data_IF_658039366892
#
_entry.id   IF_658039366892
#
_cell.length_a   1.000
_cell.length_b   1.000
_cell.length_c   1.000
_cell.angle_alpha   90.00
_cell.angle_beta   90.00
_cell.angle_gamma   90.00
#
_symmetry.space_group_name_H-M   'P 1'
#
loop_
_entity.id
_entity.type
_entity.pdbx_description
1 polymer ?
#
# COMPACT_ATOMS: atom_id res chain seq x y z
N UNK A 1 -38.04 -27.36 32.52
CA UNK A 1 -36.86 -27.43 32.38
C UNK A 1 -36.15 -26.55 31.36
N UNK A 2 -35.92 -24.92 32.29
CA UNK A 2 -35.78 -23.91 31.48
C UNK A 2 -34.45 -23.73 30.84
N UNK A 3 -33.68 -24.17 29.92
CA UNK A 3 -33.00 -23.53 29.37
C UNK A 3 -32.24 -21.96 29.38
N UNK A 4 -31.66 -21.95 30.17
CA UNK A 4 -30.77 -20.48 30.20
C UNK A 4 -30.17 -20.29 28.69
N UNK A 5 -30.42 -19.10 28.40
CA UNK A 5 -29.54 -18.45 27.04
C UNK A 5 -27.81 -18.26 27.69
N UNK A 6 -26.76 -18.38 27.42
CA UNK A 6 -26.20 -17.62 27.49
C UNK A 6 -25.30 -16.52 27.84
N UNK A 7 -24.97 -15.83 28.53
CA UNK A 7 -24.85 -14.06 28.77
C UNK A 7 -23.40 -14.00 27.47
N UNK A 8 -23.93 -13.21 26.71
CA UNK A 8 -22.22 -12.31 26.02
C UNK A 8 -21.25 -11.59 26.76
N UNK A 9 -20.80 -11.96 27.56
CA UNK A 9 -19.79 -11.61 28.09
C UNK A 9 -19.35 -10.40 27.81
N UNK A 10 -19.06 -9.46 27.75
CA UNK A 10 -17.91 -8.26 28.14
C UNK A 10 -16.70 -8.62 26.85
N UNK A 11 -16.52 -8.57 25.69
CA UNK A 11 -15.36 -8.83 25.38
C UNK A 11 -14.81 -7.27 25.61
N UNK A 12 -13.97 -6.56 26.45
CA UNK A 12 -13.73 -5.76 26.90
C UNK A 12 -12.56 -5.35 25.58
N UNK A 13 -12.87 -3.93 24.42
CA UNK A 13 -11.99 -3.66 23.74
C UNK A 13 -10.62 -3.83 24.05
N UNK A 14 -9.48 -4.87 23.01
CA UNK A 14 -8.61 -4.68 23.15
C UNK A 14 -8.17 -3.49 22.84
N UNK A 15 -7.08 -2.60 22.89
CA UNK A 15 -7.11 -1.15 22.56
C UNK A 15 -4.98 -1.84 21.93
N UNK A 16 -4.88 -0.90 20.82
CA UNK A 16 -3.66 -1.38 20.15
C UNK A 16 -2.70 -0.24 20.48
N UNK A 17 -1.51 -0.70 20.69
CA UNK A 17 -0.26 0.04 20.90
C UNK A 17 0.28 0.74 20.46
N UNK A 18 0.46 2.19 20.78
CA UNK A 18 1.79 3.40 20.16
C UNK A 18 3.38 2.95 20.36
N UNK A 19 3.70 3.27 19.27
CA UNK A 19 5.59 3.58 19.69
C UNK A 19 5.58 4.53 20.27
N UNK A 20 6.50 4.13 21.51
CA UNK A 20 6.70 5.10 22.66
C UNK A 20 7.87 5.98 22.12
N UNK A 21 8.53 6.28 20.77
CA UNK A 21 9.93 7.34 21.04
C UNK A 21 8.88 7.75 20.02
N UNK A 22 8.04 8.01 18.80
CA UNK A 22 7.89 9.32 18.24
C UNK A 22 6.65 10.37 19.47
N UNK A 23 5.85 10.05 19.65
CA UNK A 23 5.15 11.02 20.59
C UNK A 23 5.10 11.65 21.35
N UNK A 24 6.33 11.16 22.19
CA UNK A 24 6.29 12.43 23.00
C UNK A 24 6.83 14.09 23.09
N UNK A 25 6.73 14.27 21.75
CA UNK A 25 6.30 15.32 20.87
C UNK A 25 4.81 15.80 21.01
N UNK A 26 3.80 15.09 20.69
CA UNK A 26 2.78 15.58 20.74
C UNK A 26 1.82 15.06 22.07
N UNK A 27 2.03 15.27 23.41
CA UNK A 27 1.63 14.81 24.03
C UNK A 27 0.99 16.99 24.92
N UNK A 28 -0.47 16.71 24.78
CA UNK A 28 -1.35 16.36 25.62
C UNK A 28 -1.63 15.24 23.71
N UNK A 29 -2.70 14.18 23.95
CA UNK A 29 -3.06 13.68 22.58
C UNK A 29 -3.20 14.78 21.33
N UNK A 30 -2.95 14.40 20.08
CA UNK A 30 -3.52 15.86 19.12
C UNK A 30 -4.88 15.57 18.50
N UNK A 31 -5.54 16.56 18.34
CA UNK A 31 -6.75 16.44 17.52
C UNK A 31 -6.21 16.90 16.06
N UNK A 32 -7.54 17.10 15.16
CA UNK A 32 -6.95 17.73 13.78
C UNK A 32 -6.88 19.70 13.94
N UNK A 33 -7.22 20.10 15.15
CA UNK A 33 -6.80 21.44 15.24
C UNK A 33 -5.32 21.94 15.49
N UNK A 34 -4.35 21.06 15.94
CA UNK A 34 -3.21 21.15 16.31
C UNK A 34 -2.14 21.20 15.25
N UNK A 35 -3.14 20.90 13.91
CA UNK A 35 -2.26 20.50 12.65
C UNK A 35 -2.79 21.72 11.43
N UNK A 36 -1.99 22.41 10.98
CA UNK A 36 -2.30 23.17 9.69
C UNK A 36 -2.31 23.07 8.43
N UNK A 37 -3.31 22.52 7.83
CA UNK A 37 -3.80 21.50 6.45
C UNK A 37 -2.90 22.53 5.30
N UNK A 38 -1.91 21.92 4.68
CA UNK A 38 -1.23 22.37 3.49
C UNK A 38 -1.94 22.75 2.08
N UNK A 39 -2.03 21.26 1.95
CA UNK A 39 -2.68 20.86 0.57
C UNK A 39 -3.37 19.29 0.29
N UNK A 40 -3.49 18.81 -0.65
CA UNK A 40 -4.36 17.37 -0.63
C UNK A 40 -2.90 16.91 -1.18
N UNK A 41 -2.88 15.67 -0.64
CA UNK A 41 -1.70 14.82 -1.02
C UNK A 41 -2.59 13.97 -2.09
N UNK A 42 -3.36 13.53 -2.24
CA UNK A 42 -4.41 12.07 -2.76
C UNK A 42 -5.81 11.61 -2.46
N UNK A 43 -6.14 11.09 -3.37
CA UNK A 43 -7.62 10.56 -2.53
C UNK A 43 -7.24 8.94 -3.20
N UNK A 44 -8.07 8.36 -2.22
CA UNK A 44 -8.02 6.68 -2.70
C UNK A 44 -9.25 6.30 -2.05
N UNK A 45 -9.50 5.28 -1.78
CA UNK A 45 -10.83 3.96 -1.76
C UNK A 45 -10.84 3.88 -0.12
N UNK A 46 -9.59 4.18 0.76
CA UNK A 46 -9.60 4.64 2.08
C UNK A 46 -9.96 5.65 2.31
N UNK A 47 -9.85 6.76 1.77
CA UNK A 47 -10.24 7.87 2.28
C UNK A 47 -8.70 9.51 1.81
N UNK A 48 -8.43 10.34 2.43
CA UNK A 48 -8.00 11.48 1.66
C UNK A 48 -7.26 11.72 2.65
N UNK A 49 -5.88 11.85 1.59
CA UNK A 49 -3.99 12.11 2.37
C UNK A 49 -4.14 13.67 2.06
N UNK A 50 -3.50 14.68 3.45
CA UNK A 50 -3.33 15.70 3.17
C UNK A 50 -1.79 15.75 3.69
N UNK A 51 -1.01 17.23 3.25
CA UNK A 51 0.08 16.85 3.75
C UNK A 51 -0.60 18.49 4.88
N UNK A 52 -0.30 18.11 6.20
CA UNK A 52 -0.38 18.78 6.90
C UNK A 52 0.92 19.70 8.04
N UNK A 53 1.25 20.47 9.37
CA UNK A 53 1.87 21.13 9.50
C UNK A 53 1.77 21.51 11.54
N UNK A 54 2.50 20.42 12.02
CA UNK A 54 2.01 20.15 13.65
C UNK A 54 2.62 21.92 14.36
N UNK A 55 1.14 22.81 14.72
CA UNK A 55 1.14 23.71 14.97
C UNK A 55 2.54 24.38 15.70
N UNK A 56 2.46 23.09 16.51
CA UNK A 56 3.90 23.71 17.85
C UNK A 56 5.02 23.04 16.95
N UNK A 57 5.28 22.27 17.07
CA UNK A 57 6.41 21.81 16.54
C UNK A 57 6.95 22.45 14.87
N UNK A 58 6.01 22.60 14.51
CA UNK A 58 6.36 23.01 12.83
C UNK A 58 6.58 21.61 11.46
N UNK A 59 6.59 20.25 12.41
CA UNK A 59 6.72 19.36 11.96
C UNK A 59 6.05 19.19 10.99
N UNK A 60 6.35 18.81 9.43
CA UNK A 60 5.15 18.01 8.46
C UNK A 60 4.83 16.72 8.75
N UNK A 61 3.53 16.38 8.49
CA UNK A 61 3.15 15.35 8.16
C UNK A 61 2.21 14.71 7.28
N UNK A 62 2.49 13.78 6.70
CA UNK A 62 1.02 13.11 6.02
C UNK A 62 -0.54 12.58 7.39
N UNK A 63 -1.73 13.56 6.61
CA UNK A 63 -2.70 12.94 7.73
C UNK A 63 -3.17 12.39 6.59
N UNK A 64 -3.58 10.88 6.92
CA UNK A 64 -4.92 10.01 5.97
C UNK A 64 -6.21 10.36 6.74
N UNK A 65 -6.83 11.11 6.33
CA UNK A 65 -8.47 11.41 7.08
C UNK A 65 -9.37 9.64 6.40
N UNK A 66 -9.84 8.94 6.88
CA UNK A 66 -10.69 7.92 6.89
C UNK A 66 -12.23 8.49 7.23
N UNK A 67 -13.33 8.32 6.57
CA UNK A 67 -14.47 9.03 6.51
C UNK A 67 -15.20 7.27 8.14
N UNK A 68 -15.72 7.85 8.96
CA UNK A 68 -16.84 7.14 9.53
C UNK A 68 -18.88 6.66 8.74
N UNK A 69 -18.68 7.91 8.30
CA UNK A 69 -20.40 7.67 7.76
C UNK A 69 -20.46 6.78 6.92
N UNK A 70 -19.42 6.34 6.07
CA UNK A 70 -19.94 5.00 5.57
C UNK A 70 -19.88 3.62 5.85
N UNK A 71 -19.75 3.52 7.12
CA UNK A 71 -20.41 2.47 7.82
C UNK A 71 -20.07 2.31 9.24
N UNK A 72 -21.24 1.80 10.13
CA UNK A 72 -21.26 2.08 11.67
C UNK A 72 -20.07 1.67 11.79
N UNK A 73 -19.61 1.86 13.29
CA UNK A 73 -18.47 1.94 13.75
C UNK A 73 -17.10 1.30 13.31
N UNK A 74 -16.05 2.15 13.57
CA UNK A 74 -14.52 1.55 13.24
C UNK A 74 -14.17 0.19 13.52
N UNK A 75 -14.82 0.01 14.83
CA UNK A 75 -14.37 -1.63 15.08
C UNK A 75 -15.20 -2.84 14.71
N UNK A 76 -16.17 -1.75 13.77
CA UNK A 76 -16.95 -3.05 12.79
C UNK A 76 -15.94 -2.74 11.61
N UNK A 77 -14.66 -2.32 11.15
CA UNK A 77 -14.16 -2.60 10.04
C UNK A 77 -12.92 -2.99 10.00
N UNK A 78 -12.59 -4.48 10.09
CA UNK A 78 -11.88 -5.61 10.36
C UNK A 78 -10.62 -4.96 9.36
N UNK A 79 -10.69 -4.18 8.25
CA UNK A 79 -9.48 -3.99 6.85
C UNK A 79 -8.86 -2.51 8.05
N UNK A 80 -9.87 -1.62 8.54
CA UNK A 80 -9.20 -0.56 9.17
C UNK A 80 -7.83 -0.78 10.05
N UNK A 81 -8.83 -1.08 11.06
CA UNK A 81 -8.25 -1.62 12.41
C UNK A 81 -6.71 -2.52 12.35
N UNK A 82 -6.79 -3.64 11.03
CA UNK A 82 -5.50 -4.63 10.52
C UNK A 82 -5.03 -3.68 10.27
N UNK A 83 -5.31 -2.39 9.36
CA UNK A 83 -4.39 -1.48 8.72
C UNK A 83 -3.45 -0.77 9.88
N UNK A 84 -3.94 -0.15 11.03
CA UNK A 84 -3.51 0.26 12.03
C UNK A 84 -2.30 -0.74 12.93
N UNK A 85 -2.96 -2.03 12.97
CA UNK A 85 -2.00 -2.82 14.05
C UNK A 85 -0.91 -3.14 13.12
N UNK A 86 -1.10 -3.31 12.00
CA UNK A 86 0.09 -3.63 10.93
C UNK A 86 0.77 -2.68 10.44
N UNK A 87 0.32 -1.22 10.66
CA UNK A 87 1.50 -0.22 10.64
C UNK A 87 2.02 0.25 11.72
N UNK A 88 1.60 -0.11 13.15
CA UNK A 88 2.36 0.08 14.65
C UNK A 88 3.04 -0.92 14.49
N UNK A 89 3.24 -2.42 14.51
CA UNK A 89 4.19 -3.18 14.03
C UNK A 89 5.24 -2.91 13.24
N UNK A 90 5.32 -2.30 12.08
CA UNK A 90 6.38 -1.98 11.19
C UNK A 90 7.34 -1.04 11.51
N UNK A 91 8.91 -1.23 11.52
CA UNK A 91 9.69 -0.01 11.73
C UNK A 91 10.89 -0.51 10.94
N UNK A 92 10.50 0.52 9.71
CA UNK A 92 11.82 -0.36 8.53
C UNK A 92 12.22 0.80 7.89
N UNK A 93 13.17 1.45 7.58
CA UNK A 93 13.21 2.33 6.77
C UNK A 93 12.69 2.31 5.56
N UNK A 94 12.62 1.31 4.59
CA UNK A 94 11.45 1.58 3.34
C UNK A 94 10.36 1.31 3.47
N UNK A 95 9.46 1.62 4.50
CA UNK A 95 8.22 1.75 5.19
C UNK A 95 7.92 2.68 5.70
N UNK A 96 6.89 3.50 5.06
CA UNK A 96 5.99 5.22 5.67
C UNK A 96 5.89 4.56 7.22
N UNK A 97 6.09 5.42 7.86
CA UNK A 97 6.15 5.51 9.57
C UNK A 97 4.84 6.02 9.64
N UNK A 98 3.77 5.24 10.83
CA UNK A 98 2.78 5.37 11.18
C UNK A 98 3.18 6.09 12.65
N UNK A 99 3.04 7.34 13.09
CA UNK A 99 3.20 8.00 14.21
C UNK A 99 2.44 8.09 15.09
N UNK A 100 0.99 7.90 14.58
CA UNK A 100 -0.05 7.70 15.40
C UNK A 100 -1.34 7.82 14.97
N UNK A 101 -2.51 7.98 15.74
CA UNK A 101 -4.19 8.24 15.12
C UNK A 101 -4.65 8.76 16.16
N UNK A 102 -5.49 9.61 15.96
CA UNK A 102 -6.17 10.27 16.59
C UNK A 102 -7.96 9.97 15.86
N UNK A 103 -8.95 10.37 16.38
CA UNK A 103 -10.17 10.18 15.76
C UNK A 103 -11.38 11.25 16.61
N UNK A 104 -11.88 11.52 15.51
CA UNK A 104 -13.22 12.88 16.23
C UNK A 104 -14.63 12.14 15.49
N UNK A 105 -16.11 12.41 15.92
CA UNK A 105 -16.77 12.16 15.61
C UNK A 105 -16.92 11.57 13.94
N UNK A 106 -16.60 12.41 12.96
CA UNK A 106 -16.59 11.64 11.39
C UNK A 106 -15.73 11.12 10.76
N UNK A 107 -14.56 10.87 11.47
CA UNK A 107 -13.05 10.84 10.62
C UNK A 107 -11.81 10.58 11.36
N UNK A 108 -11.31 9.31 11.45
CA UNK A 108 -10.04 8.54 12.15
C UNK A 108 -8.90 9.12 10.95
N UNK A 109 -7.92 10.12 11.87
CA UNK A 109 -7.08 10.42 10.91
C UNK A 109 -5.86 9.52 11.64
N UNK A 110 -4.46 9.03 10.05
CA UNK A 110 -3.37 8.54 10.49
C UNK A 110 -2.44 9.74 10.55
N UNK A 111 -1.84 9.53 11.77
CA UNK A 111 -0.60 10.66 11.58
C UNK A 111 0.82 9.88 10.95
N UNK A 112 1.11 9.94 9.34
CA UNK A 112 2.08 9.41 9.00
C UNK A 112 3.40 10.13 8.76
N UNK A 113 4.79 10.03 8.77
CA UNK A 113 5.48 10.10 7.63
C UNK A 113 5.60 10.80 6.30
N UNK A 114 5.81 12.18 6.51
CA UNK A 114 5.90 12.83 4.88
C UNK A 114 6.84 12.81 4.32
N UNK A 115 6.84 12.29 2.86
CA UNK A 115 7.44 12.04 1.90
C UNK A 115 7.40 12.91 0.19
N UNK A 116 8.32 13.34 0.41
CA UNK A 116 8.49 15.32 -0.05
C UNK A 116 8.69 14.76 -1.78
N UNK A 117 8.92 13.61 -2.78
CA UNK A 117 8.90 13.71 -3.76
C UNK A 117 7.72 13.10 -4.94
N UNK A 118 6.55 12.40 -3.61
CA UNK A 118 5.05 12.00 -4.44
C UNK A 118 5.66 10.52 -4.40
N UNK A 119 5.12 9.84 -5.33
CA UNK A 119 4.99 7.88 -5.75
C UNK A 119 5.63 8.56 -6.83
N UNK A 120 5.78 7.05 -7.28
CA UNK A 120 6.90 6.58 -8.45
C UNK A 120 6.25 6.43 -9.47
N UNK A 121 4.75 6.18 -9.39
CA UNK A 121 3.88 6.52 -10.71
C UNK A 121 3.78 7.81 -11.31
N UNK A 122 3.76 9.23 -10.44
CA UNK A 122 4.10 10.47 -10.90
C UNK A 122 5.34 10.36 -11.82
N UNK A 123 6.02 9.65 -10.90
CA UNK A 123 7.58 10.25 -12.06
C UNK A 123 7.63 9.59 -12.67
N UNK A 124 6.94 8.38 -13.45
CA UNK A 124 7.10 7.89 -14.63
C UNK A 124 6.22 8.50 -15.65
N UNK A 125 4.73 9.53 -14.87
CA UNK A 125 4.25 9.42 -16.02
C UNK A 125 4.54 11.22 -15.93
N UNK A 126 5.03 11.88 -15.32
CA UNK A 126 5.64 13.02 -15.61
C UNK A 126 7.18 12.75 -16.46
N UNK A 127 7.95 11.97 -16.82
CA UNK A 127 8.71 11.93 -17.32
C UNK A 127 8.15 11.70 -18.86
N UNK A 128 8.88 12.29 -20.10
CA UNK A 128 8.12 12.41 -21.20
C UNK A 128 8.87 11.06 -22.06
N UNK A 129 9.82 10.43 -21.38
CA UNK A 129 10.51 9.32 -21.87
C UNK A 129 10.16 8.04 -21.37
N UNK A 130 9.16 8.21 -20.33
CA UNK A 130 8.19 6.98 -19.86
C UNK A 130 8.83 5.98 -19.33
N UNK A 131 10.32 5.84 -19.08
CA UNK A 131 11.25 5.07 -18.58
C UNK A 131 12.16 5.58 -17.59
N UNK A 132 12.48 5.22 -16.82
CA UNK A 132 13.61 5.36 -15.23
C UNK A 132 15.00 4.60 -16.39
N UNK A 133 16.08 5.41 -15.50
CA UNK A 133 17.25 5.28 -15.94
C UNK A 133 17.53 3.88 -14.96
N UNK A 134 18.32 2.80 -15.42
CA UNK A 134 18.01 1.41 -14.68
C UNK A 134 19.26 1.31 -13.43
N UNK A 135 20.08 2.04 -13.38
CA UNK A 135 20.10 2.24 -11.80
C UNK A 135 19.50 2.85 -11.11
N UNK A 136 18.59 3.87 -11.23
CA UNK A 136 17.37 4.65 -10.73
C UNK A 136 16.53 3.15 -10.31
N UNK A 137 15.87 2.48 -11.37
CA UNK A 137 15.13 1.12 -11.27
C UNK A 137 15.62 0.27 -10.09
N UNK A 138 17.24 0.00 -10.52
CA UNK A 138 17.92 -1.02 -9.46
C UNK A 138 17.69 -0.56 -8.20
N UNK A 139 17.61 0.84 -8.13
CA UNK A 139 17.83 1.38 -6.42
C UNK A 139 16.35 1.48 -5.77
N UNK A 140 15.40 1.74 -6.53
CA UNK A 140 13.87 1.77 -6.06
C UNK A 140 13.71 0.18 -5.59
N UNK A 141 14.15 -0.86 -6.58
CA UNK A 141 13.21 -2.11 -6.49
C UNK A 141 14.14 -2.67 -5.25
N UNK A 142 15.07 -2.67 -5.23
CA UNK A 142 15.72 -3.01 -4.08
C UNK A 142 15.47 -2.58 -2.49
N UNK A 143 14.91 -1.26 -2.68
CA UNK A 143 14.28 -0.86 -1.60
C UNK A 143 12.77 -1.71 -1.07
N UNK A 144 12.26 -2.02 -2.53
CA UNK A 144 10.66 -2.39 -2.26
C UNK A 144 11.29 -3.86 -1.60
N UNK A 145 12.32 -4.54 -2.16
CA UNK A 145 12.81 -5.83 -1.66
C UNK A 145 12.83 -5.98 -0.55
N UNK A 146 13.74 -4.90 0.11
CA UNK A 146 13.78 -4.62 1.49
C UNK A 146 13.15 -4.10 2.61
N UNK A 147 11.65 -3.70 2.12
CA UNK A 147 10.60 -3.98 2.50
C UNK A 147 9.87 -4.70 2.81
N UNK A 148 9.74 -5.47 1.60
CA UNK A 148 8.55 -6.98 1.30
C UNK A 148 9.63 -8.01 2.54
N UNK A 149 10.83 -8.10 1.84
CA UNK A 149 11.51 -8.89 3.04
C UNK A 149 11.61 -8.44 4.47
N UNK A 150 10.98 -7.69 4.83
CA UNK A 150 10.90 -7.28 6.44
C UNK A 150 9.51 -7.60 6.87
N UNK A 151 8.43 -7.31 5.93
CA UNK A 151 7.09 -7.64 6.02
C UNK A 151 6.71 -9.15 5.88
N UNK A 152 7.67 -9.88 5.20
CA UNK A 152 7.34 -11.40 5.30
C UNK A 152 7.81 -12.34 6.31
N UNK A 153 9.08 -11.70 6.77
CA UNK A 153 9.57 -12.13 8.11
C UNK A 153 9.20 -11.68 9.37
N UNK A 154 7.98 -11.04 9.36
CA UNK A 154 7.15 -10.54 10.51
C UNK A 154 6.56 -12.20 11.01
N UNK A 155 6.52 -11.61 12.48
CA UNK A 155 5.46 -12.69 13.36
C UNK A 155 4.10 -12.25 13.69
N UNK A 156 3.02 -12.62 13.00
CA UNK A 156 2.86 -13.48 12.12
C UNK A 156 3.62 -12.84 10.67
N UNK A 157 3.50 -13.31 9.91
CA UNK A 157 4.31 -12.87 8.13
C UNK A 157 2.92 -11.88 7.79
N UNK A 158 3.41 -10.77 7.32
CA UNK A 158 2.61 -10.00 6.25
C UNK A 158 2.88 -9.50 5.26
N UNK A 159 1.98 -9.72 4.39
CA UNK A 159 1.56 -10.02 2.76
C UNK A 159 1.07 -8.34 2.40
N UNK A 160 1.66 -7.97 1.55
CA UNK A 160 0.75 -6.32 1.11
C UNK A 160 0.24 -6.57 0.21
N UNK A 161 -0.02 -7.31 -0.83
CA UNK A 161 -0.93 -7.49 -1.42
C UNK A 161 -1.50 -6.38 -2.55
N UNK A 162 -0.66 -5.07 -2.27
CA UNK A 162 -1.01 -4.04 -3.72
C UNK A 162 0.40 -3.22 -3.55
N UNK A 163 1.70 -4.06 -4.03
CA UNK A 163 2.24 -3.22 -4.72
C UNK A 163 2.35 -3.29 -5.97
N UNK A 164 2.61 -1.63 -6.33
CA UNK A 164 2.43 -1.01 -7.58
C UNK A 164 2.95 0.59 -7.24
N UNK A 165 3.41 1.50 -8.50
CA UNK A 165 4.05 2.38 -8.36
C UNK A 165 3.53 3.49 -7.45
N UNK A 166 1.91 3.61 -7.50
CA UNK A 166 1.13 4.47 -6.60
C UNK A 166 1.66 4.19 -5.47
N UNK A 167 1.90 2.96 -4.48
CA UNK A 167 2.47 2.71 -3.41
C UNK A 167 3.87 2.61 -3.12
N UNK A 168 4.29 3.45 -4.13
CA UNK A 168 5.79 3.25 -3.76
C UNK A 168 6.36 4.71 -3.99
N UNK A 169 6.57 5.24 -2.42
CA UNK A 169 7.12 6.81 -2.24
C UNK A 169 8.36 7.04 -2.24
N UNK A 170 8.62 8.18 -2.90
CA UNK A 170 10.59 8.45 -3.27
C UNK A 170 10.37 9.92 -2.35
N UNK A 171 11.30 9.64 -1.26
CA UNK A 171 12.34 10.85 -0.90
C UNK A 171 13.21 11.55 -1.56
N UNK A 172 14.33 12.89 -1.24
CA UNK A 172 14.72 13.22 -1.93
C UNK A 172 16.24 12.90 -2.19
N UNK A 173 16.37 11.66 -1.71
CA UNK A 173 17.70 10.84 -1.77
C UNK A 173 17.57 9.93 -2.88
N UNK A 174 15.97 9.55 -3.40
CA UNK A 174 15.80 8.45 -3.89
C UNK A 174 15.39 7.00 -3.31
N UNK A 175 15.56 7.26 -2.12
CA UNK A 175 15.23 6.14 -1.25
C UNK A 175 13.75 5.87 -1.17
N UNK A 176 13.21 4.29 -1.83
CA UNK A 176 11.94 4.18 -2.00
C UNK A 176 11.28 3.54 -0.72
N UNK A 177 9.77 4.03 -0.45
CA UNK A 177 9.13 3.28 0.65
C UNK A 177 8.00 3.23 0.57
N UNK A 178 7.56 1.75 0.92
CA UNK A 178 6.31 1.48 1.01
C UNK A 178 5.02 1.90 1.50
N UNK A 179 3.84 2.26 0.96
CA UNK A 179 2.93 2.53 1.73
C UNK A 179 1.44 1.81 1.46
N UNK A 180 0.51 2.33 1.96
CA UNK A 180 -0.88 1.89 1.85
C UNK A 180 -1.00 0.07 2.32
N UNK A 181 -1.17 -0.28 3.22
CA UNK A 181 -1.22 -1.80 4.16
C UNK A 181 -3.42 -1.68 4.09
N UNK A 182 -4.17 -1.29 2.86
CA UNK A 182 -5.31 -1.05 3.67
C UNK A 182 -5.52 -2.57 2.90
N UNK A 183 -5.02 -3.59 2.03
CA UNK A 183 -5.05 -5.05 1.18
C UNK A 183 -4.36 -5.52 2.30
N UNK A 184 -2.85 -5.74 3.27
CA UNK A 184 -1.97 -6.22 3.62
C UNK A 184 -3.14 -7.39 4.96
N UNK A 185 -2.95 -8.54 4.17
CA UNK A 185 -3.09 -9.34 5.59
C UNK A 185 -1.92 -10.22 6.46
N UNK A 186 -2.20 -10.95 7.53
CA UNK A 186 -1.41 -11.84 7.90
C UNK A 186 -1.72 -13.26 7.31
N UNK A 187 -0.75 -14.70 7.05
CA UNK A 187 -0.56 -15.62 6.90
C UNK A 187 -1.64 -16.58 7.24
N UNK A 188 -1.87 -15.92 8.94
CA UNK A 188 -2.36 -17.12 9.09
C UNK A 188 -4.50 -17.01 9.03
N UNK A 189 -4.80 -16.40 8.32
CA UNK A 189 -6.33 -16.05 8.31
C UNK A 189 -6.71 -16.55 6.25
N UNK A 190 -6.75 -18.03 7.14
CA UNK A 190 -7.21 -18.77 5.51
C UNK A 190 -8.96 -18.17 4.95
N UNK A 191 -9.62 -17.70 5.09
CA UNK A 191 -10.59 -16.86 4.60
C UNK A 191 -10.34 -16.19 4.11
N UNK A 192 -9.47 -15.19 4.24
CA UNK A 192 -9.13 -14.01 3.46
C UNK A 192 -7.92 -14.14 2.57
N UNK A 193 -7.41 -15.35 2.38
CA UNK A 193 -6.43 -15.55 1.14
C UNK A 193 -7.35 -16.12 -0.08
N UNK A 194 -8.40 -16.17 -0.19
CA UNK A 194 -9.46 -16.35 -1.41
C UNK A 194 -9.78 -14.81 -1.93
N UNK A 195 -9.48 -14.02 -0.92
CA UNK A 195 -10.21 -12.47 -1.77
C UNK A 195 -9.51 -12.14 -2.36
N UNK A 196 -10.19 -11.86 -3.99
CA UNK A 196 -9.67 -11.27 -5.38
C UNK A 196 -9.40 -9.64 -4.44
N UNK A 197 -8.11 -9.06 -4.36
CA UNK A 197 -7.74 -7.64 -3.71
C UNK A 197 -6.67 -7.43 -4.76
N UNK A 198 -6.40 -5.78 -5.11
CA UNK A 198 -5.02 -5.58 -5.61
C UNK A 198 -5.67 -4.96 -7.12
N UNK A 199 -4.60 -4.24 -7.87
CA UNK A 199 -4.75 -3.50 -8.97
C UNK A 199 -5.12 -4.38 -10.18
N UNK A 200 -6.00 -4.78 -11.33
CA UNK A 200 -6.22 -5.80 -11.82
C UNK A 200 -4.83 -6.51 -13.09
N UNK A 201 -4.02 -5.61 -13.42
CA UNK A 201 -2.80 -5.27 -13.63
C UNK A 201 -1.56 -6.42 -12.98
N UNK A 202 -1.82 -6.39 -11.65
CA UNK A 202 -0.85 -6.75 -10.79
C UNK A 202 -1.23 -7.92 -10.20
N UNK A 203 -2.52 -8.25 -10.61
CA UNK A 203 -2.94 -9.30 -10.03
C UNK A 203 -1.68 -10.75 -10.28
N UNK A 204 -1.42 -11.80 -9.41
CA UNK A 204 -0.71 -13.13 -9.67
C UNK A 204 -1.98 -14.09 -10.02
N UNK A 205 -1.58 -14.82 -11.11
CA UNK A 205 -1.89 -16.18 -11.61
C UNK A 205 -2.62 -16.40 -10.26
N UNK A 206 -2.50 -17.05 -9.74
CA UNK A 206 -3.35 -18.03 -8.08
C UNK A 206 -4.01 -16.76 -7.62
N UNK A 207 -4.11 -15.91 -7.53
CA UNK A 207 -5.20 -14.47 -7.18
C UNK A 207 -6.60 -14.81 -8.04
N UNK A 208 -5.97 -14.99 -9.54
CA UNK A 208 -7.11 -15.11 -10.49
C UNK A 208 -8.06 -15.70 -10.50
N UNK A 209 -7.33 -17.13 -9.81
CA UNK A 209 -7.51 -18.75 -10.33
C UNK A 209 -8.16 -19.18 -8.88
N UNK A 210 -8.18 -17.48 -7.78
CA UNK A 210 -9.15 -17.98 -6.99
C UNK A 210 -8.39 -18.97 -5.70
N UNK A 211 -7.37 -19.42 -5.90
CA UNK A 211 -6.34 -20.27 -4.94
C UNK A 211 -5.99 -19.80 -4.00
N UNK A 212 -5.86 -20.44 -2.76
CA UNK A 212 -4.95 -19.79 -1.70
C UNK A 212 -3.95 -19.43 -1.99
N UNK A 213 -3.25 -18.16 -1.35
CA UNK A 213 -1.94 -17.61 -1.88
C UNK A 213 -1.32 -17.52 -0.62
N UNK A 214 -0.06 -17.23 -0.99
CA UNK A 214 0.97 -17.15 0.18
C UNK A 214 1.85 -15.66 -0.03
N UNK A 215 2.92 -15.01 0.56
CA UNK A 215 3.51 -14.07 0.30
C UNK A 215 4.03 -14.00 -0.65
N UNK A 216 4.13 -14.89 -1.72
CA UNK A 216 4.60 -15.15 -3.00
C UNK A 216 4.09 -13.76 -4.35
N UNK A 217 2.59 -13.93 -4.01
CA UNK A 217 1.95 -11.96 -4.60
C UNK A 217 2.42 -11.24 -4.38
N UNK A 218 3.14 -11.14 -3.34
CA UNK A 218 4.36 -9.50 -3.67
C UNK A 218 5.65 -9.83 -4.52
N UNK A 219 6.28 -11.14 -4.84
CA UNK A 219 6.75 -11.40 -5.20
C UNK A 219 6.17 -11.11 -6.68
N UNK A 220 5.88 -11.57 -7.33
CA UNK A 220 4.78 -11.40 -8.14
C UNK A 220 5.00 -9.79 -8.68
N UNK A 221 4.47 -9.07 -7.82
CA UNK A 221 3.73 -7.78 -8.31
C UNK A 221 5.62 -7.29 -8.22
N UNK A 222 6.81 -7.19 -7.26
CA UNK A 222 7.58 -6.60 -7.93
C UNK A 222 8.02 -6.98 -9.10
N UNK A 223 8.17 -8.03 -9.68
CA UNK A 223 8.11 -8.67 -10.99
C UNK A 223 7.85 -7.49 -12.23
N UNK A 224 6.28 -7.23 -12.16
CA UNK A 224 5.44 -6.27 -12.61
C UNK A 224 6.06 -5.01 -12.46
N UNK A 225 6.09 -4.29 -11.10
CA UNK A 225 6.84 -2.80 -10.96
C UNK A 225 8.24 -3.30 -11.57
N UNK A 226 9.16 -4.11 -11.64
CA UNK A 226 10.03 -3.86 -12.21
C UNK A 226 9.84 -3.61 -13.57
N UNK A 227 9.52 -4.26 -14.87
CA UNK A 227 9.11 -4.29 -15.61
C UNK A 227 8.22 -2.63 -15.96
N UNK A 228 7.79 -2.81 -15.63
CA UNK A 228 6.50 -1.14 -15.70
C UNK A 228 7.84 0.19 -15.70
N UNK A 229 8.62 -0.15 -14.31
CA UNK A 229 9.62 0.89 -14.21
C UNK A 229 10.64 1.05 -15.53
N UNK A 230 11.15 -0.45 -16.39
CA UNK A 230 12.06 -0.23 -17.03
C UNK A 230 11.82 0.33 -18.01
N UNK A 231 10.46 0.17 -18.65
CA UNK A 231 9.58 -0.30 -20.29
C UNK A 231 8.60 0.81 -20.08
N UNK A 232 8.38 1.86 -18.99
CA UNK A 232 6.87 2.37 -19.21
C UNK A 232 6.12 1.89 -19.05
N UNK A 233 5.58 0.27 -19.62
CA UNK A 233 4.15 0.22 -19.93
C UNK A 233 4.23 -1.61 -18.97
N UNK A 234 3.20 -1.76 -18.76
CA UNK A 234 3.12 -2.82 -18.55
C UNK A 234 3.37 -4.54 -18.72
N UNK A 235 3.60 -5.68 -18.39
CA UNK A 235 3.80 -6.51 -19.26
C UNK A 235 2.55 -7.26 -20.22
N UNK A 236 1.53 -7.18 -19.26
CA UNK A 236 0.22 -7.77 -19.53
C UNK A 236 -0.71 -6.92 -19.95
N UNK A 237 -1.34 -7.11 -21.21
CA UNK A 237 -2.21 -6.41 -21.84
C UNK A 237 -3.40 -6.83 -22.28
N UNK A 238 -4.69 -6.51 -21.97
CA UNK A 238 -5.77 -7.22 -22.51
C UNK A 238 -7.14 -5.73 -22.68
N UNK A 239 -8.11 -6.12 -23.92
CA UNK A 239 -8.97 -4.93 -24.32
C UNK A 239 -9.85 -4.71 -23.44
N UNK A 240 -10.22 -5.99 -22.23
CA UNK A 240 -10.85 -5.98 -20.79
C UNK A 240 -10.04 -7.00 -19.75
N UNK A 241 -10.99 -7.11 -19.02
CA UNK A 241 -10.45 -7.87 -17.49
C UNK A 241 -10.22 -9.22 -18.05
N UNK A 242 -10.94 -9.78 -19.12
CA UNK A 242 -11.20 -11.25 -19.03
C UNK A 242 -9.85 -11.68 -20.11
N UNK A 243 -9.60 -10.91 -21.07
CA UNK A 243 -8.94 -11.05 -21.64
C UNK A 243 -7.33 -10.25 -20.99
N UNK A 244 -7.22 -9.40 -19.76
CA UNK A 244 -5.53 -9.26 -19.28
C UNK A 244 -5.80 -10.72 -18.66
N UNK A 245 -6.79 -11.10 -17.52
CA UNK A 245 -6.75 -12.47 -17.21
C UNK A 245 -5.94 -13.51 -18.13
N UNK A 246 -6.63 -13.58 -19.13
CA UNK A 246 -6.28 -14.40 -20.01
C UNK A 246 -4.45 -14.44 -20.25
N UNK A 247 -4.34 -13.12 -20.80
CA UNK A 247 -2.87 -12.79 -21.14
C UNK A 247 -1.87 -12.83 -19.33
N UNK A 248 -2.47 -12.97 -18.47
CA UNK A 248 -1.50 -13.17 -17.13
C UNK A 248 -1.82 -14.98 -16.93
N UNK A 249 -2.34 -15.27 -16.99
CA UNK A 249 -2.69 -17.01 -17.18
C UNK A 249 -1.81 -17.57 -17.91
N UNK A 250 -1.48 -16.93 -19.01
CA UNK A 250 -0.74 -17.48 -20.16
C UNK A 250 0.56 -17.38 -20.25
N UNK A 251 1.21 -16.09 -19.72
CA UNK A 251 1.90 -15.74 -19.26
C UNK A 251 2.70 -14.59 -20.03
N UNK A 252 1.59 -13.77 -21.49
CA UNK A 252 1.69 -13.48 -22.58
C UNK A 252 2.66 -12.06 -22.50
N UNK A 253 3.67 -11.76 -21.97
CA UNK A 253 4.64 -11.10 -21.54
C UNK A 253 5.19 -10.04 -23.08
N UNK A 254 4.50 -8.73 -23.25
CA UNK A 254 4.90 -7.92 -24.08
C UNK A 254 6.25 -7.31 -24.05
N UNK A 255 6.78 -8.22 -24.48
CA UNK A 255 8.87 -7.62 -24.80
C UNK A 255 8.77 -6.66 -25.62
N UNK A 256 9.07 -5.74 -24.88
CA UNK A 256 9.87 -4.97 -25.84
C UNK A 256 11.17 -5.16 -26.70
N UNK A 257 11.35 -4.44 -27.79
CA UNK A 257 12.36 -5.23 -28.78
C UNK A 257 13.86 -4.91 -28.18
N UNK A 258 14.19 -4.04 -27.90
CA UNK A 258 15.53 -3.32 -27.04
C UNK A 258 14.81 -3.70 -25.65
N UNK A 259 15.11 -4.39 -24.74
CA UNK A 259 15.30 -4.56 -23.03
C UNK A 259 16.90 -5.16 -22.74
N UNK A 260 17.58 -4.31 -21.62
CA UNK A 260 18.41 -4.69 -20.96
C UNK A 260 18.60 -6.44 -20.12
N UNK A 261 19.35 -6.31 -20.91
CA UNK A 261 19.52 -8.24 -20.83
C UNK A 261 19.48 -9.22 -19.50
N UNK A 262 19.88 -8.42 -18.64
CA UNK A 262 19.92 -8.51 -16.93
C UNK A 262 18.78 -8.44 -16.49
N UNK A 263 18.17 -7.32 -16.51
CA UNK A 263 16.64 -7.13 -16.53
C UNK A 263 15.85 -8.48 -17.01
N UNK A 264 15.84 -8.51 -18.07
CA UNK A 264 14.59 -9.31 -19.17
C UNK A 264 14.83 -10.39 -18.35
N UNK A 265 15.91 -11.26 -18.07
CA UNK A 265 16.43 -12.16 -17.04
C UNK A 265 15.80 -11.90 -15.75
N UNK A 266 16.35 -11.22 -14.53
CA UNK A 266 15.09 -11.21 -13.58
C UNK A 266 14.10 -11.71 -13.93
N UNK A 267 12.92 -10.22 -14.41
CA UNK A 267 11.89 -10.43 -15.17
C UNK A 267 11.22 -12.04 -14.98
N UNK A 268 11.91 -12.33 -15.80
CA UNK A 268 11.46 -13.70 -16.45
C UNK A 268 11.63 -14.78 -15.43
N UNK A 269 12.23 -14.82 -14.71
CA UNK A 269 12.81 -16.32 -13.42
C UNK A 269 11.82 -15.10 -12.27
N UNK A 270 10.83 -14.30 -12.08
CA UNK A 270 10.55 -13.55 -11.08
C UNK A 270 9.01 -14.04 -11.60
N UNK A 271 8.91 -13.87 -12.94
CA UNK A 271 7.23 -14.02 -13.12
C UNK A 271 6.84 -15.16 -14.22
N UNK A 272 6.95 -16.17 -12.94
CA UNK A 272 6.27 -17.69 -12.89
C UNK A 272 4.85 -17.66 -12.88
N UNK A 273 4.36 -18.90 -14.20
CA UNK A 273 2.84 -19.50 -13.30
C UNK A 273 2.64 -20.19 -11.91
N UNK A 274 3.85 -20.65 -11.89
CA UNK A 274 3.82 -21.79 -10.00
C UNK A 274 5.10 -20.52 -9.60
N UNK A 275 4.46 -20.39 -8.34
CA UNK A 275 4.61 -19.69 -7.03
C UNK A 275 5.84 -20.07 -6.43
N UNK A 276 6.21 -21.15 -6.70
CA UNK A 276 7.18 -22.12 -6.00
C UNK A 276 8.56 -22.10 -7.36
N UNK A 277 8.31 -21.85 -8.42
CA UNK A 277 9.23 -21.62 -9.49
C UNK A 277 9.93 -19.72 -9.60
N UNK A 278 9.63 -19.07 -8.64
CA UNK A 278 10.23 -17.31 -8.60
C UNK A 278 10.97 -17.49 -8.13
N UNK A 279 12.22 -16.46 -8.08
CA UNK A 279 13.26 -16.19 -7.22
C UNK A 279 12.73 -15.75 -5.94
N UNK A 280 13.40 -16.19 -4.70
CA UNK A 280 13.05 -15.60 -3.70
C UNK A 280 13.81 -13.98 -3.24
N UNK A 281 13.38 -13.38 -2.79
CA UNK A 281 13.77 -12.03 -2.56
C UNK A 281 15.28 -11.74 -2.45
N UNK A 282 15.83 -12.66 -1.44
CA UNK A 282 17.22 -12.71 -1.45
C UNK A 282 18.12 -13.01 -2.84
N UNK A 283 17.51 -13.86 -3.61
CA UNK A 283 18.10 -14.19 -4.91
C UNK A 283 17.99 -13.19 -5.82
N UNK A 284 16.71 -12.70 -5.65
CA UNK A 284 16.65 -11.58 -6.38
C UNK A 284 17.76 -10.54 -6.26
N UNK A 285 18.45 -10.09 -5.31
CA UNK A 285 19.38 -9.36 -4.66
C UNK A 285 20.46 -9.60 -4.95
N UNK A 286 20.87 -11.22 -5.35
CA UNK A 286 22.36 -11.41 -5.89
C UNK A 286 22.28 -11.54 -7.62
N UNK A 287 21.06 -11.77 -8.08
CA UNK A 287 21.14 -11.45 -9.61
C UNK A 287 21.65 -10.23 -10.27
N UNK A 288 22.55 -10.72 -11.41
CA UNK A 288 23.74 -9.98 -11.77
C UNK A 288 23.12 -8.08 -12.57
N UNK A 289 21.53 -8.25 -12.41
CA UNK A 289 20.90 -7.21 -12.40
C UNK A 289 20.98 -5.78 -11.52
N UNK A 290 21.50 -6.71 -10.33
CA UNK A 290 21.36 -5.30 -8.91
C UNK A 290 22.86 -5.60 -8.88
N UNK A 291 23.97 -6.48 -8.71
CA UNK A 291 25.22 -6.47 -8.49
C UNK A 291 25.93 -5.63 -9.09
N UNK A 292 25.20 -5.20 -10.58
CA UNK A 292 25.80 -4.09 -11.21
C UNK A 292 26.30 -2.81 -10.88
N UNK A 293 25.53 -2.69 -10.28
CA UNK A 293 24.63 -1.47 -9.33
C UNK A 293 25.34 -1.05 -7.56
N UNK A 294 25.00 -2.37 -7.05
CA UNK A 294 24.76 -2.65 -5.48
C UNK A 294 25.36 -3.98 -5.67
N UNK A 295 27.16 -3.90 -5.19
CA UNK A 295 27.38 -5.29 -5.09
C UNK A 295 27.07 -6.02 -3.49
N UNK A 296 26.61 -5.45 -2.53
CA UNK A 296 26.35 -5.73 -1.36
C UNK A 296 24.94 -5.43 -0.88
N UNK A 297 24.17 -5.82 -2.34
CA UNK A 297 22.66 -5.41 -2.08
C UNK A 297 21.58 -6.11 -1.11
N UNK A 298 22.68 -7.35 -0.80
CA UNK A 298 21.72 -8.34 -0.04
C UNK A 298 21.62 -7.53 1.39
N UNK A 299 22.88 -6.80 1.69
CA UNK A 299 23.25 -5.59 3.31
C UNK A 299 21.71 -5.04 3.51
N UNK A 300 20.77 -5.04 2.66
CA UNK A 300 19.56 -3.90 2.73
C UNK A 300 18.79 -5.15 3.38
N UNK A 301 18.71 -6.12 3.38
CA UNK A 301 17.93 -6.77 3.79
C UNK A 301 17.90 -6.88 5.87
N UNK A 302 16.87 -6.26 6.15
CA UNK A 302 16.95 -6.13 7.40
C UNK A 302 15.40 -7.37 8.23
N UNK A 303 15.99 -7.71 9.50
CA UNK A 303 14.85 -8.90 9.67
C UNK A 303 13.97 -8.23 11.03
N UNK A 304 13.12 -8.58 11.61
CA UNK A 304 11.80 -7.39 12.31
C UNK A 304 12.64 -8.36 13.81
N UNK A 305 13.01 -7.11 14.75
CA UNK A 305 13.32 -7.25 16.23
C UNK A 305 12.50 -7.96 16.72
N UNK A 306 12.60 -9.32 17.52
CA UNK A 306 11.30 -9.59 18.17
C UNK A 306 11.21 -8.83 19.62
N UNK A 307 12.41 -8.63 19.87
CA UNK A 307 11.92 -8.14 21.50
C UNK A 307 11.44 -6.23 21.48
N UNK A 308 10.95 -5.46 20.10
CA UNK A 308 10.17 -4.67 19.84
C UNK A 308 8.90 -4.82 20.13
N UNK A 309 8.47 -4.53 21.71
CA UNK A 309 7.26 -3.97 21.85
C UNK A 309 6.62 -2.86 21.89
N UNK A 310 5.63 -2.82 21.29
CA UNK A 310 4.76 -1.34 20.75
C UNK A 310 4.08 -1.19 21.93
N UNK A 311 3.75 -0.28 22.37
CA UNK A 311 2.49 0.32 23.35
C UNK A 311 1.37 1.22 22.35
N UNK A 312 0.41 0.73 22.60
CA UNK A 312 -0.64 1.72 22.61
C UNK A 312 -1.35 2.60 22.76
N UNK A 313 -2.09 3.76 22.80
CA UNK A 313 -2.86 5.03 23.00
C UNK A 313 -4.15 4.96 22.05
N UNK A 314 -4.96 4.64 22.94
CA UNK A 314 -6.82 5.72 22.56
C UNK A 314 -6.73 6.87 22.46
N UNK A 315 -7.23 7.44 21.71
CA UNK A 315 -7.89 8.59 21.48
C UNK A 315 -9.31 9.13 22.42
N UNK A 316 -9.68 9.70 23.16
CA UNK A 316 -11.16 10.09 23.54
C UNK A 316 -11.96 10.72 22.40
N UNK A 317 -13.26 10.60 22.96
CA UNK A 317 -14.44 10.52 21.89
C UNK A 317 -14.66 12.32 21.37
N UNK A 318 -14.40 13.00 22.43
CA UNK A 318 -15.18 14.50 22.72
C UNK A 318 -14.11 15.35 22.06
N UNK A 319 -14.84 16.07 20.49
CA UNK A 319 -15.22 17.21 20.18
C UNK A 319 -16.00 18.03 18.99
N UNK A 320 -17.02 18.23 19.47
CA UNK A 320 -17.94 18.68 18.24
C UNK A 320 -17.75 19.75 17.58
N UNK A 321 -16.35 19.80 16.94
CA UNK A 321 -16.11 21.26 15.79
C UNK A 321 -15.10 20.61 15.09
N UNK A 322 -15.44 19.93 14.27
CA UNK A 322 -15.31 18.36 13.02
C UNK A 322 -14.95 19.58 12.02
N UNK A 323 -13.21 19.27 11.70
CA UNK A 323 -12.84 19.65 10.25
C UNK A 323 -13.65 18.81 9.32
N UNK A 324 -13.89 19.45 7.89
CA UNK A 324 -14.86 18.21 6.68
C UNK A 324 -13.89 18.18 5.79
N UNK A 325 -13.24 17.18 5.35
CA UNK A 325 -12.65 17.15 4.34
C UNK A 325 -13.07 16.92 3.29
N UNK A 326 -14.45 17.02 2.78
CA UNK A 326 -15.37 16.70 1.41
C UNK A 326 -15.49 17.99 1.24
N UNK A 327 -15.60 19.01 2.44
CA UNK A 327 -16.04 20.58 2.40
C UNK A 327 -14.91 20.94 1.42
N UNK A 328 -14.93 21.10 -0.05
CA UNK A 328 -14.21 22.39 -0.64
C UNK A 328 -13.90 23.52 0.21
N UNK A 329 -12.53 24.12 0.15
CA UNK A 329 -12.36 25.23 0.86
C UNK A 329 -12.02 26.16 -0.19
N UNK A 330 -13.60 26.99 -0.49
CA UNK A 330 -13.45 28.02 -1.30
C UNK A 330 -12.38 28.74 -2.03
N UNK A 331 -10.93 28.84 -0.94
CA UNK A 331 -10.34 29.64 -1.09
C UNK A 331 -9.05 29.25 -1.68
N UNK A 332 -8.96 28.16 -1.78
CA UNK A 332 -7.61 27.48 -2.24
C UNK A 332 -7.87 27.76 -3.50
N UNK A 333 -7.20 27.99 -4.42
CA UNK A 333 -7.13 28.18 -5.37
C UNK A 333 -6.50 26.84 -6.14
N UNK A 334 -7.21 26.40 -7.50
CA UNK A 334 -6.78 24.89 -7.93
C UNK A 334 -5.30 25.44 -8.56
N UNK A 335 -4.30 24.50 -8.39
CA UNK A 335 -2.99 25.05 -9.08
C UNK A 335 -3.87 24.10 -10.63
N UNK A 336 -3.50 25.05 -11.47
CA UNK A 336 -3.94 24.93 -13.35
C UNK A 336 -3.17 23.76 -13.39
N UNK A 337 -3.97 22.21 -13.48
CA UNK A 337 -3.47 21.39 -14.43
C UNK A 337 -3.86 21.12 -16.06
N UNK A 338 -2.53 21.68 -16.24
CA UNK A 338 -2.85 21.85 -17.60
C UNK A 338 -2.89 20.88 -18.25
N UNK A 339 -3.90 20.05 -19.01
CA UNK A 339 -3.80 19.57 -20.38
C UNK A 339 -3.10 18.56 -20.07
N UNK A 340 -3.20 17.48 -19.93
CA UNK A 340 -2.80 16.06 -20.61
C UNK A 340 -3.63 14.72 -19.66
N UNK A 341 -4.87 14.53 -20.24
CA UNK A 341 -6.32 14.10 -19.76
C UNK A 341 -6.01 12.42 -19.95
N UNK A 342 -4.79 11.22 -21.10
CA UNK A 342 -5.41 10.46 -21.63
C UNK A 342 -4.45 9.09 -20.71
N UNK A 343 -3.57 9.26 -19.88
CA UNK A 343 -3.27 8.02 -18.85
C UNK A 343 -4.32 7.79 -17.98
N UNK A 344 -4.53 9.01 -17.09
CA UNK A 344 -5.50 8.91 -15.92
C UNK A 344 -6.93 8.54 -16.24
N UNK A 345 -7.31 8.34 -17.61
CA UNK A 345 -8.53 7.88 -17.91
C UNK A 345 -8.88 6.52 -17.93
N UNK A 346 -7.50 6.01 -18.28
CA UNK A 346 -7.47 4.58 -18.66
C UNK A 346 -7.48 3.65 -17.51
N UNK A 347 -6.50 3.95 -16.50
CA UNK A 347 -6.41 3.43 -15.18
C UNK A 347 -7.74 3.55 -14.08
N UNK A 348 -8.24 4.73 -14.61
CA UNK A 348 -9.62 5.52 -13.20
C UNK A 348 -10.92 4.11 -13.97
N UNK A 349 -10.77 4.38 -15.11
CA UNK A 349 -11.89 4.14 -15.72
C UNK A 349 -11.51 1.87 -15.26
N UNK A 350 -10.66 1.54 -15.87
CA UNK A 350 -10.18 -0.59 -15.25
C UNK A 350 -10.79 -0.26 -13.86
N UNK A 351 -10.04 0.97 -13.18
CA UNK A 351 -10.22 0.82 -11.53
C UNK A 351 -12.10 0.80 -11.64
N UNK A 352 -12.85 1.65 -11.80
CA UNK A 352 -14.08 1.93 -11.56
C UNK A 352 -14.44 0.35 -12.43
N UNK A 353 -14.50 -0.05 -13.56
CA UNK A 353 -14.97 -0.93 -13.99
C UNK A 353 -15.23 -2.33 -13.01
N UNK A 354 -13.02 -2.18 -12.65
CA UNK A 354 -13.07 -3.49 -11.60
C UNK A 354 -14.22 -3.16 -10.04
N UNK A 355 -14.13 -2.21 -9.18
CA UNK A 355 -15.06 -1.95 -8.18
C UNK A 355 -16.28 -2.18 -8.76
N UNK A 356 -17.16 -1.75 -10.02
CA UNK A 356 -18.26 -1.86 -10.49
C UNK A 356 -18.37 -3.90 -10.24
N UNK A 357 -17.39 -4.21 -11.28
CA UNK A 357 -17.38 -5.75 -11.34
C UNK A 357 -17.57 -6.71 -9.95
N UNK A 358 -16.74 -6.17 -9.26
CA UNK A 358 -16.07 -6.74 -7.35
C UNK A 358 -17.94 -6.43 -6.52
N UNK A 359 -18.81 -5.70 -7.12
CA UNK A 359 -19.95 -5.35 -6.51
C UNK A 359 -21.01 -6.06 -7.02
N UNK A 360 -21.10 -6.43 -8.25
CA UNK A 360 -21.53 -7.60 -9.13
C UNK A 360 -21.22 -9.06 -8.69
N UNK A 361 -20.05 -9.21 -8.48
CA UNK A 361 -20.29 -10.49 -7.51
C UNK A 361 -20.04 -10.74 -6.27
N UNK A 362 -20.50 -9.55 -5.65
CA UNK A 362 -20.19 -9.84 -4.04
C UNK A 362 -22.05 -9.68 -4.04
N UNK A 363 -22.61 -9.01 -4.89
CA UNK A 363 -23.93 -9.53 -5.37
C UNK A 363 -24.58 -10.53 -5.45
N UNK A 364 -24.33 -11.27 -6.58
CA UNK A 364 -24.08 -12.61 -7.01
C UNK A 364 -23.89 -13.65 -5.97
N UNK A 365 -22.83 -13.37 -5.10
CA UNK A 365 -22.04 -14.59 -3.77
C UNK A 365 -23.23 -14.13 -2.67
N UNK A 366 -23.77 -13.11 -2.45
CA UNK A 366 -24.59 -13.12 -1.47
C UNK A 366 -26.40 -13.03 -1.97
N UNK A 367 -26.68 -13.73 -2.84
CA UNK A 367 -27.47 -14.58 -3.54
C UNK A 367 -28.53 -13.60 -3.40
N UNK A 368 -28.71 -12.03 -3.93
CA UNK A 368 -29.89 -11.05 -4.17
C UNK A 368 -29.75 -10.58 -5.32
#
# INVERSE_FOLDING_TARGET
>A
MTTKKPELNNVKSRFLPKPQSALKCLEPEPTIKDFDIIKELGCGSFGRVFLARHKKTKVQYAIKAIDKKNKTNIEERPYFRRELEVMYKIHHPNVVKLFGHFEDNNYCYFIMEYISKGNVYNLITLDKKKHLATKVVASIIKDVISATYFLHNMNPPIIHRDIKPENVLLNEGIVAKLTDFGWSNYIEEEKERKTVCGTPIYLAPEIIKEKGHDEKVDIWCIGVLLFELITGNVPFQGKDIESLKSSILHLKISWPQEMNKDAKDLISKILKLDPNERLTLEEMLEHPFFAKYFPDANKCLILPDPNIIYKTFVVSKDDPKTWDPVKKNSKMRPMDSHKDKEPQDKYALLQEKYESLKNDYDKIKSGK
#
